data_IF_961943555789
#
_entry.id   IF_961943555789
#
_cell.length_a   1.000
_cell.length_b   1.000
_cell.length_c   1.000
_cell.angle_alpha   90.00
_cell.angle_beta   90.00
_cell.angle_gamma   90.00
#
_symmetry.space_group_name_H-M   'P 1'
#
loop_
_entity.id
_entity.type
_entity.pdbx_description
1 polymer ?
#
# COMPACT_ATOMS: atom_id res chain seq x y z
N UNK A 1 -10.45 18.48 17.42
CA UNK A 1 -9.17 17.56 17.40
C UNK A 1 -7.84 17.63 17.73
N UNK A 2 -7.36 17.53 18.76
CA UNK A 2 -5.71 17.85 19.62
C UNK A 2 -4.91 17.74 18.46
N UNK A 3 -4.94 16.95 17.53
CA UNK A 3 -4.29 16.85 16.20
C UNK A 3 -3.85 17.68 15.38
N UNK A 4 -5.09 18.74 15.52
CA UNK A 4 -5.23 19.74 14.03
C UNK A 4 -4.06 21.09 14.95
N UNK A 5 -3.88 20.79 16.40
CA UNK A 5 -3.00 21.93 16.57
C UNK A 5 -1.34 21.79 16.47
N UNK A 6 -1.78 20.36 17.23
CA UNK A 6 0.48 19.85 16.74
C UNK A 6 0.86 19.57 15.59
N UNK A 7 -0.23 19.58 14.50
CA UNK A 7 -0.06 19.56 12.85
C UNK A 7 0.30 20.69 12.62
N UNK A 8 -0.58 22.07 13.50
CA UNK A 8 0.20 23.28 12.51
C UNK A 8 0.87 23.83 13.29
N UNK A 9 1.26 23.20 14.91
CA UNK A 9 2.87 23.99 15.28
C UNK A 9 3.89 22.95 15.10
N UNK A 10 3.92 21.47 14.20
CA UNK A 10 5.08 21.17 13.43
C UNK A 10 5.08 22.18 12.15
N UNK A 11 4.65 22.35 11.54
CA UNK A 11 4.50 23.11 10.01
C UNK A 11 4.67 24.82 10.74
N UNK A 12 4.73 25.39 11.67
CA UNK A 12 5.05 26.24 12.91
C UNK A 12 4.60 27.54 12.07
N UNK A 13 3.13 27.69 11.58
CA UNK A 13 2.36 28.29 11.21
C UNK A 13 1.17 28.27 12.43
N UNK A 14 1.02 30.16 12.49
CA UNK A 14 -0.55 30.35 13.43
C UNK A 14 -2.07 29.90 13.25
N UNK A 15 -2.71 29.80 14.16
CA UNK A 15 -3.73 29.50 13.88
C UNK A 15 -4.78 30.66 12.99
N UNK A 16 -4.37 31.74 12.92
CA UNK A 16 -4.91 32.75 12.00
C UNK A 16 -4.28 32.55 10.12
N UNK A 17 -2.80 31.64 10.25
CA UNK A 17 -2.68 31.57 8.55
C UNK A 17 -3.35 30.17 8.46
N UNK A 18 -3.74 29.33 9.60
CA UNK A 18 -4.13 28.30 9.14
C UNK A 18 -5.73 28.32 8.53
N UNK A 19 -6.35 29.18 9.10
CA UNK A 19 -7.48 29.95 8.86
C UNK A 19 -8.15 30.60 7.70
N UNK A 20 -6.93 30.99 7.17
CA UNK A 20 -6.80 32.20 6.13
C UNK A 20 -6.80 30.92 4.97
N UNK A 21 -5.85 29.85 5.15
CA UNK A 21 -5.81 28.99 4.21
C UNK A 21 -6.93 28.09 3.63
N UNK A 22 -7.73 27.02 4.94
CA UNK A 22 -8.73 26.54 4.41
C UNK A 22 -9.83 27.37 4.62
N UNK A 23 -9.88 28.60 5.03
CA UNK A 23 -11.29 29.73 4.43
C UNK A 23 -12.27 29.33 5.28
N UNK A 24 -11.52 29.71 6.66
CA UNK A 24 -12.69 29.86 8.19
C UNK A 24 -11.71 30.94 9.08
N UNK A 25 -12.96 31.78 9.81
CA UNK A 25 -11.91 32.12 10.93
C UNK A 25 -11.17 31.78 12.20
N UNK A 26 -10.28 32.65 12.23
CA UNK A 26 -9.35 32.70 13.74
C UNK A 26 -10.15 31.33 14.97
N UNK A 27 -11.52 32.24 14.59
CA UNK A 27 -12.64 31.55 16.36
C UNK A 27 -12.78 30.23 15.54
N UNK A 28 -13.20 29.86 14.62
CA UNK A 28 -12.91 28.60 13.88
C UNK A 28 -12.12 27.30 14.18
N UNK A 29 -10.79 27.95 13.84
CA UNK A 29 -9.87 26.95 13.82
C UNK A 29 -9.75 26.93 15.46
N UNK A 30 -9.58 27.77 16.74
CA UNK A 30 -9.62 27.61 18.00
C UNK A 30 -10.85 26.77 18.86
N UNK A 31 -12.14 26.38 17.74
CA UNK A 31 -12.65 25.54 18.00
C UNK A 31 -12.42 23.94 17.84
N UNK A 32 -12.43 24.04 16.34
CA UNK A 32 -11.55 22.91 15.64
C UNK A 32 -10.54 22.45 16.90
N UNK A 33 -9.41 22.91 17.51
CA UNK A 33 -8.04 22.67 18.05
C UNK A 33 -8.97 22.26 19.14
N UNK A 34 -9.95 21.83 19.92
CA UNK A 34 -10.38 21.72 21.46
C UNK A 34 -10.66 20.41 21.19
N UNK A 35 -10.24 19.30 22.84
CA UNK A 35 -10.67 18.06 22.31
C UNK A 35 -12.42 17.74 22.46
N UNK A 36 -12.43 16.94 21.61
CA UNK A 36 -14.32 16.37 21.23
C UNK A 36 -14.73 17.41 19.95
N UNK A 37 -13.69 18.30 19.33
CA UNK A 37 -14.77 19.36 18.27
C UNK A 37 -15.42 18.53 17.64
N UNK A 38 -16.73 18.86 17.52
CA UNK A 38 -17.40 18.50 16.00
C UNK A 38 -16.92 19.62 14.96
N UNK A 39 -16.48 18.56 14.32
CA UNK A 39 -15.85 19.43 12.66
C UNK A 39 -16.69 19.04 11.78
N UNK A 40 -17.31 19.90 10.81
CA UNK A 40 -17.91 19.68 9.70
C UNK A 40 -17.52 18.81 8.55
N UNK A 41 -18.07 18.06 7.98
CA UNK A 41 -17.03 16.78 6.80
C UNK A 41 -16.51 17.94 6.02
N UNK A 42 -16.39 18.71 5.43
CA UNK A 42 -15.80 19.62 4.36
C UNK A 42 -15.17 20.53 5.05
N UNK A 43 -15.08 20.94 6.10
CA UNK A 43 -13.65 21.70 6.46
C UNK A 43 -13.12 20.72 7.00
N UNK A 44 -13.16 19.25 7.34
CA UNK A 44 -12.46 18.35 8.30
C UNK A 44 -11.37 17.98 6.92
N UNK A 45 -12.64 17.82 4.93
CA UNK A 45 -11.39 17.56 4.11
C UNK A 45 -9.99 18.45 4.02
N UNK A 46 -11.14 20.12 3.74
CA UNK A 46 -9.53 21.17 3.56
C UNK A 46 -8.72 20.67 4.60
N UNK A 47 -9.00 20.77 5.99
CA UNK A 47 -7.62 19.96 6.88
C UNK A 47 -7.10 19.36 6.33
N UNK A 48 -7.80 17.91 6.30
CA UNK A 48 -6.80 16.82 5.63
C UNK A 48 -6.35 17.25 3.84
N UNK A 49 -6.46 17.60 3.36
CA UNK A 49 -6.01 18.27 1.77
C UNK A 49 -4.98 19.32 2.40
N UNK A 50 -4.60 20.18 3.27
CA UNK A 50 -3.84 20.92 3.62
C UNK A 50 -2.46 20.22 4.81
N UNK A 51 -2.69 19.29 5.28
CA UNK A 51 -1.68 18.58 6.05
C UNK A 51 -1.35 17.06 5.09
N UNK A 52 -2.13 17.08 3.46
CA UNK A 52 -1.36 15.96 3.22
C UNK A 52 -1.91 14.85 3.48
N UNK A 53 -3.13 14.68 4.03
CA UNK A 53 -4.07 13.20 4.73
C UNK A 53 -5.08 13.06 4.80
N UNK A 54 -5.96 11.93 4.72
CA UNK A 54 -7.05 11.49 4.49
C UNK A 54 -7.66 11.90 5.85
N UNK A 55 -8.64 11.90 5.98
CA UNK A 55 -9.84 12.31 7.00
C UNK A 55 -9.26 10.94 7.92
N UNK A 56 -9.32 9.81 7.78
CA UNK A 56 -9.16 8.39 8.36
C UNK A 56 -7.93 8.89 9.19
N UNK A 57 -6.82 9.46 8.54
CA UNK A 57 -5.21 9.31 9.07
C UNK A 57 -5.19 10.76 10.20
N UNK A 58 -6.39 11.18 10.17
CA UNK A 58 -6.84 12.68 11.13
C UNK A 58 -7.27 12.04 12.19
N UNK A 59 -8.43 11.14 11.61
CA UNK A 59 -8.47 10.60 12.99
C UNK A 59 -7.82 9.26 13.66
N UNK A 60 -7.10 8.98 13.34
CA UNK A 60 -6.14 7.81 13.52
C UNK A 60 -5.14 8.52 14.70
N UNK A 61 -4.56 9.47 14.47
CA UNK A 61 -3.93 10.22 15.05
C UNK A 61 -4.44 11.20 16.34
N UNK A 62 -5.29 11.43 16.48
CA UNK A 62 -6.23 11.74 17.54
C UNK A 62 -6.81 10.60 18.67
N UNK A 63 -6.90 9.66 18.06
CA UNK A 63 -7.04 8.30 18.71
C UNK A 63 -6.08 8.46 19.96
N UNK A 64 -4.54 8.04 18.88
CA UNK A 64 -2.88 7.59 19.62
C UNK A 64 -2.66 8.96 20.78
N UNK A 65 -3.06 10.20 20.61
CA UNK A 65 -2.77 11.48 21.24
C UNK A 65 -3.82 11.36 22.78
N UNK A 66 -4.61 10.71 22.62
CA UNK A 66 -5.75 10.72 23.77
C UNK A 66 -5.28 9.70 24.95
N UNK A 67 -4.23 8.57 24.58
CA UNK A 67 -3.53 7.40 25.42
C UNK A 67 -2.23 7.90 25.92
N UNK A 68 -2.35 9.00 26.58
CA UNK A 68 -1.05 9.27 27.68
C UNK A 68 0.28 8.83 26.80
N UNK A 69 1.65 9.37 27.77
CA UNK A 69 2.51 9.69 27.14
C UNK A 69 3.43 8.36 27.27
N UNK A 70 4.22 8.14 25.54
CA UNK A 70 4.98 7.52 25.54
C UNK A 70 4.18 6.05 24.46
N UNK A 71 3.79 6.65 23.56
CA UNK A 71 3.81 5.61 22.21
C UNK A 71 5.18 5.86 21.54
N UNK A 72 5.83 5.15 22.02
CA UNK A 72 8.02 5.31 21.63
C UNK A 72 7.68 5.52 20.21
N UNK A 73 6.87 4.76 19.36
CA UNK A 73 6.76 5.03 17.63
C UNK A 73 5.58 5.75 17.20
N UNK A 74 6.01 6.96 16.64
CA UNK A 74 4.75 7.95 15.76
C UNK A 74 4.55 7.38 14.36
N UNK A 75 3.32 7.54 14.19
CA UNK A 75 3.16 6.73 12.54
C UNK A 75 4.04 7.60 11.75
N UNK A 76 4.84 7.13 10.85
CA UNK A 76 5.42 7.56 9.38
C UNK A 76 4.94 6.79 8.47
N UNK A 77 5.49 8.14 7.15
CA UNK A 77 4.99 7.16 6.38
C UNK A 77 6.06 7.23 5.25
N UNK A 78 6.29 5.83 4.41
CA UNK A 78 7.58 5.39 3.85
C UNK A 78 7.27 5.06 2.28
N UNK A 79 8.06 5.50 1.00
CA UNK A 79 7.33 5.01 -0.04
C UNK A 79 5.62 5.19 -0.22
N UNK A 80 5.16 6.20 0.40
CA UNK A 80 3.29 6.27 -0.15
C UNK A 80 2.70 5.03 0.71
N UNK A 81 3.22 4.10 1.63
CA UNK A 81 2.89 3.89 2.53
C UNK A 81 2.87 4.17 4.27
N UNK A 82 1.31 4.35 4.98
CA UNK A 82 1.81 4.64 6.37
C UNK A 82 1.70 3.63 7.15
N UNK A 83 2.87 3.55 8.11
CA UNK A 83 2.73 2.53 9.30
C UNK A 83 2.45 3.27 10.39
N UNK A 84 1.59 2.61 11.16
CA UNK A 84 1.11 2.56 12.65
C UNK A 84 1.78 1.58 13.39
N UNK A 85 3.00 2.08 14.45
CA UNK A 85 3.18 1.62 15.04
C UNK A 85 2.05 0.41 16.48
N UNK A 86 2.36 -0.61 16.70
CA UNK A 86 1.39 -1.15 17.73
C UNK A 86 2.58 -1.81 18.21
N UNK A 87 1.56 -2.28 19.39
CA UNK A 87 2.45 -2.80 20.99
C UNK A 87 3.14 -4.62 20.12
N UNK A 88 4.15 -4.72 20.83
CA UNK A 88 4.94 -5.61 20.77
C UNK A 88 5.26 -5.65 18.76
N UNK A 89 5.71 -4.79 18.70
CA UNK A 89 7.00 -4.75 17.59
C UNK A 89 6.09 -4.97 16.24
N UNK A 90 4.70 -5.11 16.15
CA UNK A 90 3.44 -5.01 14.94
C UNK A 90 3.54 -3.61 14.06
N UNK A 91 3.38 -3.66 12.96
CA UNK A 91 3.11 -2.14 12.07
C UNK A 91 1.37 -2.81 11.54
N UNK A 92 0.37 -2.01 11.90
CA UNK A 92 -0.50 -1.71 10.89
C UNK A 92 0.21 -0.78 9.38
N UNK A 93 0.52 -1.66 8.02
CA UNK A 93 0.55 -0.90 7.52
C UNK A 93 -0.62 -0.69 6.10
N UNK A 94 -0.23 0.49 6.21
CA UNK A 94 -1.66 1.43 5.13
C UNK A 94 -1.33 1.68 4.21
N UNK A 95 -1.32 0.55 2.68
CA UNK A 95 -0.56 0.74 1.29
C UNK A 95 -1.30 0.87 0.50
N UNK A 96 -0.83 1.86 -0.92
CA UNK A 96 -1.68 1.69 -1.65
C UNK A 96 -2.80 0.32 -2.52
N UNK A 97 -3.59 0.25 -2.49
CA UNK A 97 -4.75 -0.70 -3.05
C UNK A 97 -5.00 -0.74 -4.80
N UNK A 98 -4.34 -1.57 -5.36
CA UNK A 98 -5.02 -1.98 -6.75
C UNK A 98 -5.86 -2.63 -6.70
N UNK A 99 -6.69 -2.19 -7.02
CA UNK A 99 -8.01 -3.41 -7.29
C UNK A 99 -8.19 -3.97 -8.74
N UNK A 100 -9.03 -4.71 -8.86
CA UNK A 100 -9.02 -5.64 -10.32
C UNK A 100 -9.64 -4.52 -11.34
N UNK A 101 -10.47 -3.99 -11.12
CA UNK A 101 -11.26 -2.42 -12.24
C UNK A 101 -10.39 -1.41 -12.31
N UNK A 102 -9.04 -1.69 -11.44
CA UNK A 102 -8.15 -0.51 -11.99
C UNK A 102 -6.78 -1.12 -12.33
N UNK A 103 -7.03 -2.68 -12.34
CA UNK A 103 -5.16 -3.12 -13.32
C UNK A 103 -5.24 -2.50 -14.66
N UNK A 104 -5.79 -2.49 -15.95
CA UNK A 104 -5.50 -1.53 -16.49
C UNK A 104 -5.02 -0.89 -16.40
N UNK A 105 -5.92 0.60 -15.95
CA UNK A 105 -5.39 1.60 -15.70
C UNK A 105 -4.27 2.25 -15.22
N UNK A 106 -3.38 1.12 -13.80
CA UNK A 106 -2.62 1.17 -12.98
C UNK A 106 -1.30 0.65 -13.91
N UNK A 107 -1.21 -0.52 -15.01
CA UNK A 107 -0.59 -0.91 -16.34
C UNK A 107 -0.25 0.22 -17.54
N UNK A 108 -1.44 1.32 -17.61
CA UNK A 108 -1.30 2.51 -18.67
C UNK A 108 -0.29 3.79 -17.72
N UNK A 109 -0.64 3.92 -16.04
CA UNK A 109 0.00 4.68 -16.02
C UNK A 109 1.74 4.19 -15.90
N UNK A 110 2.22 3.05 -15.74
CA UNK A 110 3.84 2.88 -15.90
C UNK A 110 4.13 3.00 -16.94
N UNK A 111 3.40 2.86 -18.02
CA UNK A 111 3.81 3.06 -19.46
C UNK A 111 3.81 4.63 -20.04
N UNK A 112 3.32 5.62 -19.32
CA UNK A 112 3.36 6.96 -19.42
C UNK A 112 4.42 7.74 -18.81
N UNK A 113 5.06 7.15 -18.20
CA UNK A 113 6.24 7.84 -17.10
C UNK A 113 7.11 8.77 -17.87
N UNK A 114 6.19 9.63 -18.11
CA UNK A 114 6.77 11.60 -17.87
C UNK A 114 5.92 12.52 -17.17
N UNK A 115 4.79 12.26 -16.75
CA UNK A 115 3.99 13.35 -16.53
C UNK A 115 3.44 12.98 -15.56
N UNK A 116 3.76 12.88 -14.21
CA UNK A 116 3.49 12.72 -12.82
C UNK A 116 2.61 11.44 -12.38
N UNK A 117 3.59 11.46 -11.41
CA UNK A 117 2.88 9.53 -10.62
C UNK A 117 1.41 10.11 -10.49
N UNK A 118 0.75 9.09 -11.37
CA UNK A 118 -1.31 8.70 -11.30
C UNK A 118 -0.64 7.91 -9.96
N UNK A 119 -1.18 8.52 -8.88
CA UNK A 119 -1.22 8.00 -7.69
C UNK A 119 -2.44 7.21 -7.61
N UNK A 120 -2.77 5.71 -7.14
CA UNK A 120 -3.27 4.47 -6.67
C UNK A 120 -4.56 5.94 -5.80
N UNK A 121 -5.58 5.53 -6.06
CA UNK A 121 -6.27 6.63 -4.97
C UNK A 121 -7.13 5.77 -3.89
N UNK A 122 -6.83 4.23 -3.68
CA UNK A 122 -7.45 3.35 -2.70
C UNK A 122 -6.40 2.86 -1.98
N UNK A 123 -6.70 3.15 -1.00
CA UNK A 123 -5.50 2.36 0.02
C UNK A 123 -6.08 1.29 1.11
N UNK A 124 -5.35 0.23 1.85
CA UNK A 124 -5.76 -0.93 2.19
C UNK A 124 -4.91 -1.05 3.59
N UNK A 125 -5.49 -1.72 4.38
CA UNK A 125 -4.12 -1.93 5.19
C UNK A 125 -4.01 -3.41 6.05
N UNK A 126 -2.81 -3.74 6.73
CA UNK A 126 -2.32 -5.23 6.85
C UNK A 126 -1.57 -5.13 8.33
N UNK A 127 -1.46 -5.67 9.13
CA UNK A 127 -0.95 -6.12 9.98
C UNK A 127 0.36 -6.97 9.93
N UNK A 128 1.73 -6.70 9.97
CA UNK A 128 2.94 -6.78 9.55
C UNK A 128 3.73 -7.12 10.75
N UNK A 129 5.28 -7.74 11.36
CA UNK A 129 5.87 -8.39 11.94
C UNK A 129 7.11 -7.29 12.29
N UNK A 130 7.43 -6.56 10.50
CA UNK A 130 8.64 -5.33 10.75
C UNK A 130 8.60 -4.67 9.24
N UNK A 131 9.22 -3.68 9.64
CA UNK A 131 8.84 -2.64 8.10
C UNK A 131 9.87 -3.00 7.08
N UNK A 132 9.64 -3.22 6.08
CA UNK A 132 10.96 -3.51 4.83
C UNK A 132 11.59 -1.91 4.60
N UNK A 133 12.57 -2.36 3.39
CA UNK A 133 13.30 -0.93 2.98
C UNK A 133 12.35 -0.70 1.69
N UNK A 134 11.52 -1.69 0.88
CA UNK A 134 11.25 -1.33 -0.28
C UNK A 134 9.27 -1.48 0.02
N UNK A 135 9.18 -0.36 -1.05
CA UNK A 135 7.44 0.17 -1.21
C UNK A 135 6.65 -1.35 -0.95
N UNK A 136 5.54 -1.35 -0.33
CA UNK A 136 4.29 -2.20 -0.37
C UNK A 136 3.09 -1.55 -1.04
N UNK A 137 2.79 -2.79 -1.67
CA UNK A 137 1.00 -2.21 -2.29
C UNK A 137 0.60 -3.28 -2.15
N UNK A 138 -0.82 -3.06 -2.25
CA UNK A 138 -2.40 -4.17 -1.98
C UNK A 138 -2.22 -4.46 -3.54
N UNK A 139 -2.76 -5.84 -4.13
CA UNK A 139 -3.73 -6.33 -4.75
C UNK A 139 -4.58 -6.95 -4.98
N UNK A 140 -5.99 -6.46 -5.31
CA UNK A 140 -6.48 -7.80 -5.24
C UNK A 140 -6.64 -8.94 -6.29
N UNK A 141 -6.29 -10.28 -6.14
CA UNK A 141 -6.15 -10.78 -7.01
C UNK A 141 -7.61 -11.99 -7.84
N UNK A 142 -7.28 -11.90 -9.29
CA UNK A 142 -8.35 -12.49 -10.07
C UNK A 142 -8.11 -14.33 -9.92
N UNK A 143 -8.71 -14.95 -10.48
CA UNK A 143 -8.95 -15.99 -10.82
C UNK A 143 -8.63 -17.56 -9.71
N UNK A 144 -8.68 -18.58 -10.09
CA UNK A 144 -8.45 -19.44 -8.89
C UNK A 144 -7.36 -20.55 -9.57
N UNK A 145 -6.43 -20.04 -10.47
CA UNK A 145 -5.17 -20.36 -10.49
C UNK A 145 -4.22 -20.49 -9.21
N UNK A 146 -4.23 -19.74 -8.30
CA UNK A 146 -3.55 -20.17 -7.15
C UNK A 146 -3.77 -20.96 -6.12
N UNK A 147 -5.32 -21.28 -5.90
CA UNK A 147 -6.24 -21.46 -5.37
C UNK A 147 -6.46 -23.03 -5.33
N UNK A 148 -5.58 -23.98 -4.24
CA UNK A 148 -5.50 -25.29 -4.16
C UNK A 148 -6.06 -25.75 -3.20
N UNK A 149 -6.52 -25.11 -2.33
CA UNK A 149 -7.70 -25.23 -1.09
C UNK A 149 -6.59 -25.57 0.08
N UNK A 150 -5.23 -25.40 -0.26
CA UNK A 150 -3.91 -25.20 0.99
C UNK A 150 -4.28 -24.08 2.05
N UNK A 151 -3.55 -24.23 2.52
CA UNK A 151 -2.89 -22.89 3.66
C UNK A 151 -2.50 -21.96 3.23
N UNK A 152 -1.46 -22.16 1.81
CA UNK A 152 -0.99 -21.46 0.97
C UNK A 152 -1.97 -20.81 -0.34
N UNK A 153 -3.27 -21.54 -0.23
CA UNK A 153 -4.04 -20.86 -1.52
C UNK A 153 -4.06 -19.34 -1.36
N UNK A 154 -4.17 -18.93 -2.68
CA UNK A 154 -4.83 -17.57 -3.06
C UNK A 154 -5.90 -17.26 -3.74
N UNK A 155 -7.21 -17.75 -2.81
CA UNK A 155 -8.32 -17.67 -3.76
C UNK A 155 -8.30 -16.29 -4.54
N UNK A 156 -9.39 -16.66 -5.75
CA UNK A 156 -9.84 -15.38 -6.54
C UNK A 156 -10.39 -14.14 -5.48
N UNK A 157 -10.29 -13.24 -5.78
CA UNK A 157 -10.47 -12.22 -4.83
C UNK A 157 -10.01 -11.71 -3.24
N UNK A 158 -9.11 -12.34 -3.11
CA UNK A 158 -8.20 -12.61 -2.01
C UNK A 158 -7.19 -10.88 -2.15
N UNK A 159 -7.43 -10.42 -1.14
CA UNK A 159 -6.09 -9.53 -1.11
C UNK A 159 -5.03 -9.60 -0.51
N UNK A 160 -3.67 -9.21 -1.53
CA UNK A 160 -2.38 -9.88 -0.98
C UNK A 160 -1.34 -8.45 -0.89
N UNK A 161 -0.71 -8.27 -0.05
CA UNK A 161 0.24 -7.61 0.44
C UNK A 161 1.60 -8.18 -0.10
N UNK A 162 1.97 -7.27 -1.34
CA UNK A 162 3.23 -7.61 -1.70
C UNK A 162 4.26 -6.26 -1.71
N UNK A 163 5.78 -6.84 -1.48
CA UNK A 163 6.69 -6.07 -1.13
C UNK A 163 7.43 -5.75 -2.66
N UNK A 164 7.76 -4.78 -2.66
CA UNK A 164 8.23 -4.68 -4.54
C UNK A 164 9.58 -4.93 -4.49
N UNK A 165 10.08 -5.91 -5.65
CA UNK A 165 11.61 -6.79 -5.47
C UNK A 165 11.54 -5.95 -6.95
N UNK A 166 13.43 -5.39 -7.22
CA UNK A 166 13.53 -4.88 -8.91
C UNK A 166 13.37 -6.55 -9.29
N UNK A 167 13.02 -6.34 -10.71
CA UNK A 167 12.78 -7.65 -11.43
C UNK A 167 14.14 -7.96 -12.13
N UNK A 168 15.14 -7.29 -11.55
CA UNK A 168 16.85 -7.68 -12.55
C UNK A 168 17.07 -8.86 -11.09
N UNK A 169 16.63 -8.76 -9.75
CA UNK A 169 16.91 -9.72 -8.93
C UNK A 169 16.42 -10.89 -8.86
N UNK A 170 15.69 -10.90 -9.90
CA UNK A 170 15.25 -12.55 -10.12
C UNK A 170 16.25 -12.96 -11.09
N UNK A 171 17.19 -12.48 -11.81
CA UNK A 171 17.55 -13.04 -12.76
C UNK A 171 19.41 -13.76 -12.13
N UNK A 172 19.00 -12.82 -10.57
CA UNK A 172 20.37 -13.37 -9.68
C UNK A 172 20.35 -14.64 -9.52
N UNK A 173 21.20 -15.44 -8.66
CA UNK A 173 21.58 -17.01 -8.49
C UNK A 173 21.04 -16.52 -6.49
N UNK A 174 20.09 -16.11 -6.76
CA UNK A 174 19.13 -16.28 -5.28
C UNK A 174 18.31 -17.23 -5.14
N UNK A 175 18.37 -18.39 -4.48
CA UNK A 175 18.08 -19.72 -4.27
C UNK A 175 16.43 -18.91 -3.51
N UNK A 176 16.76 -18.38 -2.91
CA UNK A 176 15.55 -17.75 -1.56
C UNK A 176 14.43 -17.14 -1.94
N UNK A 177 14.33 -16.96 -3.38
CA UNK A 177 13.34 -16.12 -4.30
C UNK A 177 12.30 -17.05 -4.49
N UNK A 178 12.58 -18.37 -5.01
CA UNK A 178 11.79 -19.50 -5.63
C UNK A 178 11.08 -20.03 -4.34
N UNK A 179 10.10 -20.49 -5.12
CA UNK A 179 8.84 -21.70 -4.20
C UNK A 179 8.04 -20.17 -3.53
N UNK A 180 7.51 -18.98 -4.01
CA UNK A 180 7.31 -18.45 -3.51
C UNK A 180 5.92 -17.72 -4.14
N UNK A 181 5.67 -16.69 -3.81
CA UNK A 181 4.17 -16.28 -4.70
C UNK A 181 4.58 -14.97 -4.64
N UNK A 182 3.98 -14.23 -5.82
CA UNK A 182 4.51 -13.12 -6.61
C UNK A 182 3.13 -12.57 -7.35
N UNK A 183 3.04 -11.49 -7.20
CA UNK A 183 2.48 -10.09 -7.77
C UNK A 183 3.28 -10.08 -9.21
N UNK A 184 3.17 -10.16 -10.31
CA UNK A 184 3.75 -9.88 -12.10
C UNK A 184 2.89 -8.70 -12.40
N UNK A 185 3.16 -7.73 -12.34
CA UNK A 185 2.71 -6.42 -13.51
C UNK A 185 3.47 -6.48 -14.72
N UNK A 186 2.66 -6.87 -15.56
CA UNK A 186 3.28 -7.78 -16.97
C UNK A 186 2.28 -6.09 -17.60
N UNK A 187 3.00 -5.83 -19.12
CA UNK A 187 2.63 -5.05 -20.13
C UNK A 187 1.14 -4.62 -20.30
N UNK A 188 0.05 -6.17 -20.28
CA UNK A 188 -0.69 -6.65 -20.87
C UNK A 188 -1.69 -6.73 -19.71
N UNK A 189 -1.34 -7.24 -18.59
CA UNK A 189 -1.90 -7.87 -17.49
C UNK A 189 -1.28 -7.61 -16.26
N UNK A 190 -1.98 -7.88 -14.97
CA UNK A 190 -1.26 -8.29 -14.05
C UNK A 190 -1.70 -9.42 -13.61
N UNK A 191 -0.92 -10.42 -12.70
CA UNK A 191 -0.87 -11.85 -12.49
C UNK A 191 -0.01 -12.32 -10.84
N UNK A 192 -1.09 -13.37 -10.54
CA UNK A 192 -0.72 -13.79 -9.63
C UNK A 192 0.23 -15.61 -10.16
N UNK A 193 1.42 -15.89 -8.90
CA UNK A 193 1.93 -16.75 -9.63
C UNK A 193 3.19 -17.00 -8.91
N UNK A 194 3.09 -18.65 -8.91
CA UNK A 194 4.41 -18.70 -7.54
C UNK A 194 5.64 -19.05 -8.56
N UNK A 195 6.52 -18.53 -8.57
CA UNK A 195 8.11 -18.61 -9.38
C UNK A 195 8.55 -19.64 -8.92
N UNK A 196 9.43 -20.28 -9.50
CA UNK A 196 9.99 -21.75 -9.29
C UNK A 196 11.79 -22.06 -9.90
N UNK A 197 11.69 -20.72 -10.52
CA UNK A 197 13.10 -20.50 -11.13
C UNK A 197 13.14 -19.53 -12.40
N UNK A 198 14.54 -18.89 -12.71
CA UNK A 198 14.40 -18.37 -14.20
C UNK A 198 15.78 -19.21 -15.56
N UNK A 199 15.44 -18.98 -16.30
CA UNK A 199 16.60 -19.26 -17.59
C UNK A 199 17.23 -18.20 -18.05
N UNK A 200 18.15 -18.28 -17.98
CA UNK A 200 19.31 -17.32 -18.26
C UNK A 200 19.55 -17.04 -19.74
N UNK A 201 19.07 -18.49 -20.82
CA UNK A 201 19.36 -18.03 -21.96
C UNK A 201 18.07 -17.68 -22.45
N UNK A 202 16.99 -17.89 -21.75
CA UNK A 202 16.11 -17.60 -22.76
C UNK A 202 15.08 -15.93 -21.77
N UNK A 203 16.10 -15.71 -20.98
CA UNK A 203 15.68 -14.09 -20.06
C UNK A 203 13.88 -14.14 -19.45
N UNK A 204 13.73 -15.33 -19.00
CA UNK A 204 12.23 -16.00 -18.59
C UNK A 204 11.99 -16.31 -17.65
N UNK A 205 11.17 -15.91 -16.41
CA UNK A 205 10.92 -16.27 -15.35
C UNK A 205 10.00 -17.99 -15.16
N UNK A 206 9.81 -18.73 -13.94
CA UNK A 206 9.23 -20.16 -14.59
C UNK A 206 8.15 -19.44 -13.69
N UNK A 207 6.76 -19.60 -14.39
CA UNK A 207 5.56 -19.39 -13.52
C UNK A 207 5.07 -20.78 -12.76
N UNK A 208 4.42 -21.31 -12.05
CA UNK A 208 3.67 -22.30 -11.54
C UNK A 208 2.51 -21.53 -10.96
N UNK A 209 1.26 -22.57 -11.18
CA UNK A 209 -0.05 -22.18 -10.56
C UNK A 209 -0.07 -23.73 -9.26
N UNK A 210 -0.87 -23.02 -8.04
CA UNK A 210 -0.96 -24.14 -7.51
C UNK A 210 -1.87 -24.66 -7.60
N UNK A 211 -2.73 -24.65 -8.31
CA UNK A 211 -3.90 -25.24 -8.94
C UNK A 211 -3.59 -26.03 -10.26
N UNK A 212 -3.96 -26.95 -9.61
CA UNK A 212 -3.52 -28.59 -10.79
C UNK A 212 -5.00 -28.64 -12.03
N UNK A 213 -5.60 -28.13 -11.53
CA UNK A 213 -6.78 -28.27 -12.63
C UNK A 213 -6.29 -28.17 -14.20
N UNK A 214 -6.74 -28.70 -15.33
CA UNK A 214 -6.14 -28.80 -16.59
C UNK A 214 -6.15 -27.56 -16.90
N UNK A 215 -7.24 -26.04 -16.88
CA UNK A 215 -7.45 -24.89 -17.33
C UNK A 215 -5.59 -24.34 -17.04
N UNK A 216 -4.58 -24.74 -15.95
CA UNK A 216 -3.78 -23.60 -15.06
C UNK A 216 -2.66 -24.91 -15.45
N UNK A 217 -1.99 -24.42 -16.52
CA UNK A 217 -0.65 -24.56 -16.86
C UNK A 217 0.68 -23.69 -16.68
N UNK A 218 1.52 -24.17 -15.93
CA UNK A 218 2.26 -23.62 -16.03
C UNK A 218 3.16 -23.21 -17.47
N UNK A 219 3.88 -22.07 -17.23
CA UNK A 219 4.14 -21.51 -18.67
C UNK A 219 5.43 -20.62 -18.23
N UNK A 220 6.64 -19.95 -19.12
CA UNK A 220 7.75 -19.29 -19.05
C UNK A 220 7.02 -17.89 -19.05
N UNK A 221 7.71 -16.72 -18.95
CA UNK A 221 7.05 -15.43 -18.81
C UNK A 221 8.52 -14.73 -18.79
N UNK A 222 8.79 -13.71 -20.26
CA UNK A 222 9.79 -13.05 -20.51
C UNK A 222 9.68 -12.49 -19.10
N UNK A 223 10.85 -11.46 -18.95
CA UNK A 223 11.62 -10.47 -18.19
C UNK A 223 11.33 -9.43 -18.69
N UNK A 224 11.64 -8.95 -19.61
CA UNK A 224 11.19 -8.03 -20.39
C UNK A 224 9.67 -7.50 -20.37
N UNK A 225 8.80 -8.46 -20.07
CA UNK A 225 7.48 -8.21 -20.27
C UNK A 225 6.89 -7.87 -19.08
N UNK A 226 7.28 -7.98 -17.76
CA UNK A 226 7.22 -7.37 -16.58
C UNK A 226 7.77 -6.14 -16.03
N UNK A 227 6.37 -5.60 -16.05
CA UNK A 227 7.05 -4.22 -15.43
C UNK A 227 7.54 -3.76 -14.12
N UNK A 228 7.00 -4.28 -12.91
CA UNK A 228 7.50 -4.62 -11.58
C UNK A 228 6.71 -6.07 -10.98
N UNK A 229 7.60 -6.21 -10.24
CA UNK A 229 7.61 -7.48 -9.23
C UNK A 229 6.91 -7.73 -7.98
N UNK A 230 5.98 -7.93 -7.44
CA UNK A 230 5.77 -8.09 -6.14
C UNK A 230 6.01 -8.97 -5.07
N UNK A 231 6.86 -9.46 -4.30
CA UNK A 231 6.95 -10.56 -3.42
C UNK A 231 5.51 -10.84 -2.06
N UNK A 232 4.73 -11.80 -2.70
CA UNK A 232 3.30 -11.75 -1.77
C UNK A 232 3.92 -11.87 -0.07
N UNK A 233 4.21 -11.23 0.97
CA UNK A 233 4.18 -11.12 2.00
C UNK A 233 3.04 -11.71 3.21
N UNK A 234 1.79 -10.96 2.91
CA UNK A 234 0.35 -11.77 3.35
C UNK A 234 -0.40 -11.59 2.41
N UNK A 235 -1.83 -12.11 3.15
CA UNK A 235 -2.88 -12.27 2.31
C UNK A 235 -4.32 -12.53 3.24
N UNK A 236 -5.22 -11.68 2.39
CA UNK A 236 -6.39 -11.66 3.30
C UNK A 236 -7.70 -12.41 2.53
N UNK A 237 -8.51 -13.28 3.01
CA UNK A 237 -9.02 -13.79 2.17
C UNK A 237 -10.75 -13.45 2.83
#
# INVERSE_FOLDING_TARGET
>A
MVIIKQLRRKKKISQTQLGDEIGVSLRTIQLYERKDANIPIKNLTKIAQYFEMTIAELHLREINDLGEPYVKDKPFTKHGSVFYPLEHGKYLVMAPLVLLEWHKKYIESLDMLNKGEEKVPFQSAFIIDSVAKEPYYIFEVSGNSMNDSSIQAIPNKSFVLGLALKKEDLAKKDESLWNKSYILVCKDRIICKQLTGYNPKKGTVQCHNLNTSPEYQDFELRLDDVLQVFKIVKKQL
#
